data_IF_406906621902
#
_entry.id   IF_406906621902
#
_cell.length_a   1.000
_cell.length_b   1.000
_cell.length_c   1.000
_cell.angle_alpha   90.00
_cell.angle_beta   90.00
_cell.angle_gamma   90.00
#
_symmetry.space_group_name_H-M   'P 1'
#
loop_
_entity.id
_entity.type
_entity.pdbx_description
1 polymer ?
#
# COMPACT_ATOMS: atom_id res chain seq x y z
N UNK A 1 -13.61 5.05 -28.34
CA UNK A 1 -13.42 3.56 -28.72
C UNK A 1 -11.95 2.99 -28.65
N UNK A 2 -11.63 2.16 -27.25
CA UNK A 2 -10.37 1.51 -27.04
C UNK A 2 -10.75 0.71 -26.07
N UNK A 3 -11.02 -0.17 -25.24
CA UNK A 3 -10.93 -1.45 -24.68
C UNK A 3 -10.44 -1.09 -23.38
N UNK A 4 -11.45 -1.65 -22.00
CA UNK A 4 -11.12 -2.24 -21.13
C UNK A 4 -9.91 -2.26 -20.21
N UNK A 5 -9.96 -2.15 -18.87
CA UNK A 5 -9.16 -3.43 -17.82
C UNK A 5 -10.72 -3.35 -16.67
N UNK A 6 -11.20 -4.53 -16.74
CA UNK A 6 -11.93 -4.65 -15.19
C UNK A 6 -10.96 -4.80 -14.45
N UNK A 7 -11.70 -4.20 -13.40
CA UNK A 7 -10.99 -4.81 -11.74
C UNK A 7 -10.65 -6.11 -11.48
N UNK A 8 -8.98 -6.16 -11.70
CA UNK A 8 -8.23 -7.59 -11.16
C UNK A 8 -7.96 -7.24 -9.72
N UNK A 9 -8.27 -7.75 -8.70
CA UNK A 9 -7.01 -7.27 -7.38
C UNK A 9 -6.61 -8.19 -7.38
N UNK A 10 -4.86 -8.35 -7.99
CA UNK A 10 -4.16 -9.40 -7.43
C UNK A 10 -3.30 -9.16 -5.88
N UNK A 11 -3.72 -10.48 -5.17
CA UNK A 11 -2.65 -10.94 -4.20
C UNK A 11 -1.69 -12.10 -4.56
N UNK A 12 -0.62 -11.31 -4.22
CA UNK A 12 0.27 -13.04 -4.89
C UNK A 12 1.20 -13.18 -3.43
N UNK A 13 1.16 -14.13 -2.90
CA UNK A 13 1.45 -15.18 -1.77
C UNK A 13 2.77 -16.06 -1.93
N UNK A 14 3.63 -15.53 -1.22
CA UNK A 14 4.90 -16.36 -1.73
C UNK A 14 5.50 -16.73 0.05
N UNK A 15 5.32 -18.18 -0.55
CA UNK A 15 5.96 -19.14 0.47
C UNK A 15 7.69 -19.66 -0.02
N UNK A 16 8.47 -19.24 0.78
CA UNK A 16 9.81 -19.92 0.37
C UNK A 16 10.33 -20.83 1.39
N UNK A 17 11.09 -21.97 0.75
CA UNK A 17 12.03 -22.98 1.62
C UNK A 17 13.02 -23.08 1.11
N UNK A 18 14.27 -22.69 1.86
CA UNK A 18 15.68 -23.29 1.95
C UNK A 18 16.96 -23.38 1.01
N UNK A 19 16.56 -22.45 -0.05
CA UNK A 19 17.53 -22.96 -1.06
C UNK A 19 18.45 -21.97 -1.67
N UNK A 20 18.76 -20.84 -0.78
CA UNK A 20 19.38 -19.51 -1.28
C UNK A 20 20.89 -19.43 -1.81
N UNK A 21 21.83 -20.65 -1.01
CA UNK A 21 23.07 -20.39 -0.55
C UNK A 21 24.04 -21.37 -1.71
N UNK A 22 23.64 -22.06 -2.63
CA UNK A 22 24.80 -23.08 -3.12
C UNK A 22 24.77 -23.01 -4.99
N UNK A 23 24.19 -22.05 -5.61
CA UNK A 23 24.56 -21.97 -6.66
C UNK A 23 24.89 -20.49 -7.58
N UNK A 24 26.08 -20.93 -7.87
CA UNK A 24 26.44 -19.28 -8.46
C UNK A 24 26.47 -19.93 -10.24
N UNK A 25 25.87 -19.30 -10.78
CA UNK A 25 26.33 -20.16 -12.41
C UNK A 25 25.21 -21.24 -12.93
N UNK A 26 24.21 -20.75 -13.01
CA UNK A 26 23.56 -21.17 -14.07
C UNK A 26 21.93 -20.42 -14.38
N UNK A 27 22.05 -19.86 -15.23
CA UNK A 27 21.10 -19.24 -16.51
C UNK A 27 20.62 -20.76 -17.25
N UNK A 28 19.33 -20.69 -16.62
CA UNK A 28 18.33 -21.99 -17.05
C UNK A 28 17.94 -22.50 -15.94
N UNK A 29 16.52 -22.62 -15.88
CA UNK A 29 15.68 -23.39 -15.01
C UNK A 29 15.25 -22.88 -13.21
N UNK A 30 15.01 -21.36 -12.99
CA UNK A 30 14.23 -21.70 -12.38
C UNK A 30 12.65 -21.36 -12.60
N UNK A 31 12.41 -22.28 -13.16
CA UNK A 31 10.53 -21.82 -13.17
C UNK A 31 10.20 -22.37 -11.76
N UNK A 32 10.06 -21.07 -10.90
CA UNK A 32 9.06 -20.63 -9.60
C UNK A 32 8.25 -21.13 -10.21
N UNK A 33 7.31 -22.24 -10.01
CA UNK A 33 5.69 -22.37 -10.25
C UNK A 33 5.19 -21.54 -9.58
N UNK A 34 4.40 -20.47 -9.62
CA UNK A 34 4.04 -19.58 -9.15
C UNK A 34 2.30 -19.97 -9.14
N UNK A 35 1.52 -19.95 -7.90
CA UNK A 35 0.40 -20.35 -7.47
C UNK A 35 -0.33 -18.92 -7.53
N UNK A 36 -1.30 -18.48 -8.16
CA UNK A 36 -2.15 -17.93 -8.39
C UNK A 36 -3.61 -18.06 -8.10
N UNK A 37 -4.33 -17.63 -6.58
CA UNK A 37 -5.34 -17.57 -6.47
C UNK A 37 -6.23 -16.21 -6.51
N UNK A 38 -7.42 -16.41 -6.99
CA UNK A 38 -8.31 -15.25 -7.49
C UNK A 38 -9.25 -14.93 -6.35
N UNK A 39 -9.32 -13.84 -6.00
CA UNK A 39 -10.50 -13.68 -4.47
C UNK A 39 -11.76 -12.47 -5.44
N UNK A 40 -12.48 -12.90 -5.99
CA UNK A 40 -13.59 -11.74 -6.30
C UNK A 40 -14.32 -11.29 -5.35
N UNK A 41 -14.12 -9.92 -4.77
CA UNK A 41 -14.40 -9.48 -4.00
C UNK A 41 -14.44 -7.59 -3.56
N UNK A 42 -15.60 -6.86 -2.82
CA UNK A 42 -14.73 -5.50 -3.17
C UNK A 42 -15.00 -5.05 -1.73
N UNK A 43 -14.22 -4.19 -0.96
CA UNK A 43 -14.22 -4.36 0.08
C UNK A 43 -15.20 -2.56 -0.15
N UNK A 44 -16.30 -2.82 0.97
CA UNK A 44 -17.45 -1.98 1.12
C UNK A 44 -17.69 -1.24 2.20
N UNK A 45 -17.10 -2.33 3.20
CA UNK A 45 -17.37 -2.39 5.02
C UNK A 45 -15.74 -2.32 5.43
N UNK A 46 -15.70 -1.64 6.55
CA UNK A 46 -14.96 -1.89 7.42
C UNK A 46 -14.69 -3.69 7.57
N UNK A 47 -15.79 -4.35 7.89
CA UNK A 47 -15.92 -5.68 8.30
C UNK A 47 -15.55 -6.99 6.88
N UNK A 48 -15.41 -6.34 5.69
CA UNK A 48 -14.86 -7.23 4.44
C UNK A 48 -13.30 -7.85 4.64
N UNK A 49 -12.67 -6.84 5.23
CA UNK A 49 -11.13 -6.89 5.57
C UNK A 49 -10.85 -8.23 6.09
N UNK A 50 -11.96 -8.83 7.10
CA UNK A 50 -11.43 -10.15 7.69
C UNK A 50 -11.86 -11.32 6.88
N UNK A 51 -12.16 -11.07 5.32
CA UNK A 51 -12.31 -11.83 4.22
C UNK A 51 -11.35 -12.13 3.25
N UNK A 52 -10.17 -11.16 3.55
CA UNK A 52 -8.97 -11.28 3.29
C UNK A 52 -8.12 -12.46 3.84
N UNK A 53 -7.23 -13.42 2.74
CA UNK A 53 -6.64 -14.12 3.41
C UNK A 53 -5.07 -13.90 4.19
N UNK A 54 -4.64 -14.43 4.83
CA UNK A 54 -3.54 -13.92 5.55
C UNK A 54 -2.33 -13.84 4.78
N UNK A 55 -1.23 -13.37 4.52
CA UNK A 55 0.02 -13.62 3.64
C UNK A 55 1.43 -12.79 4.64
N UNK A 56 2.47 -13.01 3.85
CA UNK A 56 3.36 -12.43 4.55
C UNK A 56 3.41 -10.84 4.25
N UNK A 57 2.87 -10.51 3.29
CA UNK A 57 2.96 -9.13 2.86
C UNK A 57 1.35 -8.85 2.41
N UNK A 58 0.70 -7.77 2.63
CA UNK A 58 -0.47 -7.18 1.56
C UNK A 58 0.40 -6.04 0.93
N UNK A 59 -0.14 -6.09 -0.60
CA UNK A 59 0.00 -4.75 -1.42
C UNK A 59 -1.30 -4.36 -1.80
N UNK A 60 -1.42 -2.85 -0.91
CA UNK A 60 -2.90 -2.53 -0.89
C UNK A 60 -2.38 -1.20 -2.20
N UNK A 61 -3.27 -1.49 -3.03
CA UNK A 61 -3.20 -0.54 -4.53
C UNK A 61 -4.54 -0.35 -4.89
N UNK A 62 -5.47 -0.56 -4.20
CA UNK A 62 -6.84 0.44 -4.51
C UNK A 62 -7.08 1.46 -3.37
N UNK A 63 -8.23 2.36 -4.36
CA UNK A 63 -8.09 3.83 -3.61
C UNK A 63 -9.85 4.29 -3.40
N UNK A 64 -10.17 2.97 -3.62
CA UNK A 64 -11.82 2.74 -3.62
C UNK A 64 -12.33 2.29 -2.28
N UNK A 65 -13.06 2.27 -1.27
CA UNK A 65 -13.69 3.65 -0.64
C UNK A 65 -12.63 4.87 -0.37
N UNK A 66 -12.40 5.91 -0.13
CA UNK A 66 -11.46 6.83 0.53
C UNK A 66 -11.10 6.83 1.63
N UNK A 67 -11.97 6.16 2.61
CA UNK A 67 -11.20 5.55 3.95
C UNK A 67 -10.86 4.13 3.88
N UNK A 68 -10.21 3.51 2.78
CA UNK A 68 -10.24 1.98 2.35
C UNK A 68 -8.39 1.61 3.43
N UNK A 69 -7.56 2.71 3.00
CA UNK A 69 -6.12 2.59 3.76
C UNK A 69 -5.83 2.87 5.32
N UNK A 70 -6.93 3.60 5.50
CA UNK A 70 -7.17 3.73 7.23
C UNK A 70 -7.50 2.36 7.92
N UNK A 71 -8.61 1.99 7.67
CA UNK A 71 -9.76 0.67 7.69
C UNK A 71 -8.62 -0.55 7.92
N UNK A 72 -7.69 -0.58 6.89
CA UNK A 72 -6.66 -1.90 6.34
C UNK A 72 -5.69 -1.97 7.42
N UNK A 73 -5.05 -0.34 7.56
CA UNK A 73 -3.94 0.32 8.88
C UNK A 73 -4.32 -0.91 10.33
N UNK A 74 -5.75 -0.29 10.33
CA UNK A 74 -6.49 -0.62 11.97
C UNK A 74 -6.43 -2.31 12.05
N UNK A 75 -6.82 -2.72 10.68
CA UNK A 75 -6.75 -4.00 11.18
C UNK A 75 -5.34 -4.99 10.79
N UNK A 76 -4.60 -4.23 10.04
CA UNK A 76 -2.92 -4.83 9.97
C UNK A 76 -2.45 -4.76 11.36
N UNK A 77 -2.69 -3.48 11.81
CA UNK A 77 -2.20 -3.27 13.08
C UNK A 77 -2.71 -4.75 13.93
N UNK A 78 -4.21 -4.39 14.19
CA UNK A 78 -4.44 -5.06 15.09
C UNK A 78 -4.34 -6.75 15.03
N UNK A 79 -4.38 -7.45 13.73
CA UNK A 79 -3.77 -8.80 13.23
C UNK A 79 -2.24 -9.04 12.88
N UNK A 80 -1.62 -7.91 13.22
CA UNK A 80 0.07 -8.21 12.92
C UNK A 80 0.20 -8.78 11.30
N UNK A 81 -0.11 -8.74 10.52
CA UNK A 81 -0.06 -8.16 9.01
C UNK A 81 0.62 -6.92 8.68
N UNK A 82 1.70 -7.96 7.98
CA UNK A 82 2.79 -6.18 7.14
C UNK A 82 1.94 -6.10 5.73
N UNK A 83 2.10 -4.69 5.42
CA UNK A 83 1.42 -4.62 3.90
C UNK A 83 2.37 -3.07 3.80
N UNK A 84 2.31 -2.76 2.51
CA UNK A 84 2.97 -1.50 1.67
C UNK A 84 1.62 -1.08 1.08
N UNK A 85 1.32 0.30 0.98
CA UNK A 85 0.53 0.90 0.07
C UNK A 85 1.20 1.38 -1.14
N UNK A 86 0.86 1.94 -2.14
CA UNK A 86 1.05 1.80 -3.64
C UNK A 86 -0.08 2.72 -4.20
N UNK A 87 0.07 3.81 -4.82
CA UNK A 87 -1.02 4.20 -5.83
C UNK A 87 -0.42 5.46 -6.50
N UNK A 88 -1.10 6.46 -6.13
CA UNK A 88 -0.93 8.28 -6.85
C UNK A 88 -1.77 9.34 -6.43
N UNK A 89 -1.77 10.19 -6.76
CA UNK A 89 -2.51 11.66 -6.50
C UNK A 89 -2.19 12.43 -7.38
N UNK A 90 -3.05 12.75 -8.38
CA UNK A 90 -2.82 12.91 -9.90
C UNK A 90 -1.24 12.35 -10.46
N UNK A 91 -0.69 13.40 -10.73
CA UNK A 91 0.30 13.19 -11.37
C UNK A 91 1.90 12.84 -10.54
N UNK A 92 1.62 12.10 -9.44
CA UNK A 92 2.37 11.89 -8.60
C UNK A 92 2.60 10.27 -8.29
N UNK A 93 3.68 9.76 -8.34
CA UNK A 93 3.40 8.44 -8.02
C UNK A 93 4.06 8.52 -6.52
N UNK A 94 2.89 7.76 -5.68
CA UNK A 94 3.08 7.48 -3.99
C UNK A 94 2.77 5.84 -3.86
N UNK A 95 4.42 5.58 -2.61
CA UNK A 95 4.36 4.10 -2.38
C UNK A 95 4.79 4.16 -1.18
N UNK A 96 4.32 3.58 -0.45
CA UNK A 96 4.62 3.42 1.23
C UNK A 96 3.11 3.98 1.96
N UNK A 97 3.05 3.73 2.80
CA UNK A 97 4.02 4.03 4.10
C UNK A 97 4.60 2.09 3.76
N UNK A 98 5.58 1.13 4.47
CA UNK A 98 5.83 -0.11 4.41
C UNK A 98 5.27 -0.47 6.23
N UNK A 99 4.37 -0.95 6.53
CA UNK A 99 4.12 -1.28 7.63
C UNK A 99 4.78 -2.68 8.05
N UNK A 100 5.27 -2.79 8.99
CA UNK A 100 6.00 -3.83 9.82
C UNK A 100 5.59 -3.70 11.35
N UNK A 101 4.72 -4.92 11.99
CA UNK A 101 4.90 -4.53 13.60
C UNK A 101 5.94 -4.45 14.20
N UNK A 102 5.82 -3.63 14.87
CA UNK A 102 6.94 -3.25 16.20
C UNK A 102 8.26 -2.65 15.75
N UNK A 103 8.87 -2.59 14.17
CA UNK A 103 9.83 -2.10 13.98
C UNK A 103 9.43 -0.87 12.97
N UNK A 104 8.21 -0.58 11.83
CA UNK A 104 7.77 0.70 11.42
C UNK A 104 6.64 1.38 12.48
N UNK A 105 6.36 2.49 11.55
CA UNK A 105 4.81 3.28 12.04
C UNK A 105 4.15 2.98 10.90
N UNK A 106 2.20 3.02 11.73
CA UNK A 106 1.51 2.81 10.63
C UNK A 106 0.98 3.93 10.42
N UNK A 107 -0.19 3.76 9.36
CA UNK A 107 -0.54 5.11 8.43
C UNK A 107 -0.81 6.61 9.41
N UNK A 108 -1.70 5.85 10.51
CA UNK A 108 -2.32 6.49 11.95
C UNK A 108 -1.00 7.45 12.69
N UNK A 109 0.34 6.67 12.50
CA UNK A 109 1.55 7.64 13.55
C UNK A 109 1.37 9.04 12.84
N UNK A 110 1.28 9.54 11.64
CA UNK A 110 1.18 11.00 11.34
C UNK A 110 0.04 11.82 10.49
N UNK A 111 -0.54 12.64 11.53
CA UNK A 111 -1.15 13.25 10.77
C UNK A 111 -1.12 14.26 9.92
N UNK A 112 -0.34 14.41 9.02
CA UNK A 112 0.38 14.74 7.58
C UNK A 112 -0.65 14.42 6.58
N UNK A 113 -1.31 12.93 6.13
CA UNK A 113 -2.57 12.61 5.09
C UNK A 113 -3.67 14.00 5.52
N UNK A 114 -4.02 14.52 4.79
CA UNK A 114 -4.89 15.43 5.22
C UNK A 114 -6.17 14.91 5.48
N UNK A 115 -6.77 15.02 6.63
CA UNK A 115 -8.42 14.74 6.91
C UNK A 115 -8.99 15.58 6.60
N UNK A 116 -10.09 14.92 6.01
CA UNK A 116 -11.59 15.39 5.23
C UNK A 116 -11.93 16.43 6.83
N UNK A 117 -12.34 17.76 6.24
CA UNK A 117 -13.28 18.49 7.30
C UNK A 117 -13.99 18.05 8.20
N UNK A 118 -14.35 18.35 9.00
CA UNK A 118 -14.96 18.24 9.93
C UNK A 118 -16.83 18.30 9.35
N UNK A 119 -17.76 17.55 10.09
CA UNK A 119 -18.89 17.98 9.07
C UNK A 119 -19.75 19.00 10.05
N UNK A 120 -19.43 20.19 9.84
CA UNK A 120 -19.81 21.15 10.69
C UNK A 120 -20.94 22.02 9.72
N UNK A 121 -20.66 21.89 8.80
CA UNK A 121 -21.78 22.38 8.00
C UNK A 121 -22.81 21.54 6.52
N UNK A 122 -24.15 21.05 6.56
CA UNK A 122 -24.14 20.47 6.17
C UNK A 122 -24.78 20.30 4.77
N UNK A 123 -25.12 21.93 4.13
CA UNK A 123 -24.81 22.29 2.73
C UNK A 123 -23.36 22.30 2.21
N UNK A 124 -21.94 23.02 2.91
CA UNK A 124 -21.06 22.94 2.43
C UNK A 124 -21.06 21.49 2.38
N UNK A 125 -20.76 20.53 3.19
CA UNK A 125 -20.85 18.78 2.70
C UNK A 125 -21.06 17.92 2.09
N UNK A 126 -22.69 18.24 1.71
CA UNK A 126 -23.13 17.79 0.80
C UNK A 126 -22.35 18.42 -0.69
N UNK A 127 -22.39 19.65 -0.75
CA UNK A 127 -21.21 20.06 -1.84
C UNK A 127 -20.54 19.28 -2.13
N UNK A 128 -19.64 19.19 -1.20
CA UNK A 128 -18.33 18.62 -1.23
C UNK A 128 -18.56 17.66 -1.49
N UNK A 129 -19.08 17.08 -1.33
CA UNK A 129 -19.51 14.80 -1.20
C UNK A 129 -20.51 15.00 -3.30
N UNK A 130 -20.59 16.00 -3.45
CA UNK A 130 -21.45 15.82 -4.94
C UNK A 130 -20.26 16.39 -5.69
N UNK A 131 -19.16 17.41 -5.35
CA UNK A 131 -18.14 17.43 -6.25
C UNK A 131 -17.31 16.16 -6.47
N UNK A 132 -16.67 15.77 -5.39
CA UNK A 132 -16.02 14.20 -4.67
C UNK A 132 -16.58 12.94 -5.72
N UNK A 133 -17.31 12.54 -5.76
CA UNK A 133 -18.39 11.77 -6.40
C UNK A 133 -18.12 12.02 -7.58
N UNK A 134 -17.87 12.88 -8.53
CA UNK A 134 -17.87 12.68 -9.64
C UNK A 134 -16.42 13.15 -10.35
N UNK A 135 -15.19 13.23 -9.17
CA UNK A 135 -14.04 13.42 -9.50
C UNK A 135 -13.73 11.70 -10.01
N UNK A 136 -12.84 12.23 -11.05
CA UNK A 136 -11.84 11.10 -11.88
C UNK A 136 -10.52 11.55 -11.94
N UNK A 137 -9.71 10.52 -11.02
CA UNK A 137 -7.85 10.92 -11.44
C UNK A 137 -7.56 10.95 -13.05
N UNK A 138 -6.84 11.80 -12.89
CA UNK A 138 -6.30 12.10 -14.11
C UNK A 138 -4.95 10.82 -14.11
N UNK A 139 -5.49 9.93 -14.91
CA UNK A 139 -4.54 8.79 -14.06
C UNK A 139 -3.39 8.65 -15.73
N UNK A 140 -1.92 8.63 -15.25
CA UNK A 140 -0.92 8.40 -16.40
C UNK A 140 -0.18 7.19 -15.97
N UNK A 141 -0.09 6.79 -17.26
CA UNK A 141 0.68 4.89 -16.92
C UNK A 141 2.03 4.86 -16.06
N UNK A 142 2.79 5.99 -16.45
CA UNK A 142 3.90 6.17 -16.42
C UNK A 142 4.27 6.33 -14.87
N UNK A 143 2.96 7.00 -14.29
CA UNK A 143 3.16 7.29 -12.76
C UNK A 143 2.46 6.16 -12.20
N UNK A 144 2.15 5.42 -12.68
CA UNK A 144 1.51 4.25 -11.92
C UNK A 144 2.33 3.02 -11.89
N UNK A 145 2.86 2.62 -13.13
CA UNK A 145 4.43 2.08 -13.01
C UNK A 145 5.29 2.23 -12.32
N UNK A 146 5.94 3.95 -12.28
CA UNK A 146 6.68 4.55 -10.88
C UNK A 146 6.53 3.65 -9.64
N UNK A 147 5.15 4.01 -9.57
CA UNK A 147 4.52 3.47 -8.28
C UNK A 147 4.46 2.06 -7.71
N UNK A 148 4.31 1.07 -8.97
CA UNK A 148 4.34 -0.49 -8.63
C UNK A 148 5.75 -1.32 -8.79
N UNK A 149 6.39 -0.41 -9.21
CA UNK A 149 8.35 -0.82 -9.26
C UNK A 149 8.97 -0.68 -8.52
N UNK A 150 8.69 0.54 -7.70
CA UNK A 150 8.71 0.79 -6.22
C UNK A 150 8.53 0.04 -5.39
N UNK A 151 7.16 0.00 -5.20
CA UNK A 151 6.46 -0.84 -4.21
C UNK A 151 7.10 -2.17 -4.30
N UNK A 152 6.88 -3.14 -5.29
CA UNK A 152 7.46 -4.17 -5.62
C UNK A 152 8.97 -4.51 -4.92
N UNK A 153 10.18 -3.50 -5.57
CA UNK A 153 11.16 -3.63 -5.18
C UNK A 153 11.49 -3.80 -3.47
N UNK A 154 10.67 -2.72 -2.41
CA UNK A 154 10.56 -3.11 -1.23
C UNK A 154 9.65 -4.44 -0.67
N UNK A 155 8.61 -4.74 -1.86
CA UNK A 155 8.15 -6.07 -1.11
C UNK A 155 9.14 -6.93 -1.24
N UNK A 156 10.10 -7.34 -2.66
CA UNK A 156 11.31 -8.41 -2.81
C UNK A 156 12.02 -8.20 -1.91
N UNK A 157 12.58 -7.38 -1.05
CA UNK A 157 14.07 -6.83 -0.29
C UNK A 157 12.98 -7.74 1.08
N UNK A 158 12.07 -7.14 1.61
CA UNK A 158 11.02 -7.54 2.52
C UNK A 158 11.21 -9.28 2.82
N UNK A 159 10.75 -9.77 1.40
CA UNK A 159 10.49 -11.13 1.58
C UNK A 159 11.77 -12.13 1.31
N UNK A 160 12.47 -11.22 0.54
CA UNK A 160 13.90 -11.63 0.46
C UNK A 160 14.55 -11.74 2.01
N UNK A 161 14.17 -11.82 3.07
CA UNK A 161 14.44 -11.54 4.62
C UNK A 161 15.76 -10.52 4.45
N UNK A 162 15.32 -9.27 4.11
CA UNK A 162 16.21 -8.48 4.21
C UNK A 162 17.97 -8.55 3.88
N UNK A 163 18.43 -9.51 3.38
CA UNK A 163 19.66 -9.62 2.96
C UNK A 163 19.93 -8.89 1.26
N UNK A 164 19.11 -7.88 1.05
CA UNK A 164 19.01 -7.72 -0.08
C UNK A 164 19.34 -5.81 -0.03
N UNK A 165 19.21 -5.35 1.09
CA UNK A 165 19.31 -3.96 1.15
C UNK A 165 18.11 -3.21 2.17
N UNK A 166 18.20 -2.18 2.41
CA UNK A 166 17.01 -1.20 3.24
C UNK A 166 15.55 -0.66 2.41
N UNK A 167 14.54 -1.27 3.18
CA UNK A 167 13.41 -0.85 2.61
C UNK A 167 13.24 0.80 2.44
N UNK A 168 13.14 1.34 1.61
CA UNK A 168 13.06 2.60 1.25
C UNK A 168 11.26 3.45 1.62
N UNK A 169 10.72 2.71 1.68
CA UNK A 169 9.11 3.17 1.96
C UNK A 169 9.07 2.87 3.81
N UNK A 170 10.09 1.87 4.72
CA UNK A 170 10.15 1.77 5.82
C UNK A 170 9.97 3.46 6.50
N UNK A 171 8.83 3.62 7.68
CA UNK A 171 8.63 5.00 8.31
C UNK A 171 8.43 5.77 7.10
N UNK A 172 8.52 6.27 6.08
CA UNK A 172 7.71 7.18 5.15
C UNK A 172 6.94 6.91 3.63
N UNK A 173 6.42 7.93 3.69
CA UNK A 173 4.78 7.69 2.27
C UNK A 173 6.14 8.38 1.44
N UNK A 174 6.25 7.98 0.52
CA UNK A 174 7.01 9.27 -0.71
C UNK A 174 6.29 9.54 -2.01
N UNK A 175 6.18 10.95 -2.23
CA UNK A 175 5.69 11.11 -3.55
C UNK A 175 6.79 11.56 -4.71
N UNK A 176 6.44 10.46 -5.89
CA UNK A 176 7.46 11.08 -6.62
C UNK A 176 6.82 12.33 -7.99
N UNK A 177 7.07 13.06 -8.48
CA UNK A 177 6.42 13.85 -9.27
C UNK A 177 6.67 14.09 -10.49
N UNK A 178 5.90 13.51 -11.38
CA UNK A 178 6.13 13.64 -12.66
C UNK A 178 6.47 14.74 -13.66
N UNK A 179 6.01 15.92 -12.97
CA UNK A 179 6.19 17.26 -13.29
C UNK A 179 7.40 17.36 -13.53
N UNK A 180 8.18 17.53 -12.58
CA UNK A 180 9.33 17.99 -12.47
C UNK A 180 10.35 16.63 -11.45
N UNK A 181 11.66 16.59 -11.54
CA UNK A 181 12.88 15.76 -10.78
C UNK A 181 12.80 15.91 -9.20
N UNK A 182 11.86 15.60 -8.65
CA UNK A 182 11.50 16.24 -7.37
C UNK A 182 10.98 14.91 -6.77
N UNK A 183 11.69 14.41 -5.05
CA UNK A 183 11.00 13.11 -4.54
C UNK A 183 10.77 14.25 -3.38
N UNK A 184 9.36 13.81 -2.57
CA UNK A 184 8.52 14.39 -1.29
C UNK A 184 8.52 12.88 -0.60
N UNK A 185 9.10 13.07 0.95
CA UNK A 185 9.12 12.39 1.54
C UNK A 185 8.13 12.69 2.64
N UNK A 186 7.39 12.09 3.38
CA UNK A 186 6.44 12.54 4.81
C UNK A 186 7.00 11.40 5.86
N UNK A 187 7.74 11.50 6.65
CA UNK A 187 8.02 10.58 7.75
C UNK A 187 6.27 10.27 8.90
N UNK A 188 6.55 9.15 8.66
CA UNK A 188 5.77 7.98 9.45
C UNK A 188 6.60 7.53 10.73
N UNK A 189 7.33 7.69 11.52
CA UNK A 189 8.33 7.47 12.47
C UNK A 189 7.21 6.84 13.26
N UNK A 190 7.53 5.65 14.07
CA UNK A 190 6.51 5.04 14.96
C UNK A 190 6.33 5.83 16.20
N UNK A 191 5.08 6.29 16.28
CA UNK A 191 4.92 6.93 17.42
C UNK A 191 4.12 6.23 18.56
N UNK A 192 5.05 5.76 19.84
CA UNK A 192 4.37 5.00 20.78
C UNK A 192 3.28 5.46 21.20
N UNK A 193 2.89 6.52 21.42
CA UNK A 193 1.65 6.90 21.91
C UNK A 193 0.44 7.44 21.21
N UNK A 194 0.18 6.80 20.23
CA UNK A 194 -0.54 7.05 19.02
C UNK A 194 -1.45 5.71 19.47
N UNK A 195 -2.52 5.72 19.38
CA UNK A 195 -3.96 4.91 19.44
C UNK A 195 -3.77 3.71 18.84
N UNK A 196 -3.77 3.45 17.79
CA UNK A 196 -3.49 2.18 16.68
C UNK A 196 -2.26 1.55 17.18
N UNK A 197 -0.88 2.00 16.55
CA UNK A 197 0.20 1.56 16.72
C UNK A 197 1.24 1.31 18.09
N UNK A 198 0.50 2.13 19.24
CA UNK A 198 1.32 2.62 20.41
C UNK A 198 1.09 1.58 20.80
N UNK A 199 2.16 1.03 21.61
CA UNK A 199 1.96 -0.04 22.78
C UNK A 199 1.39 0.83 24.16
N UNK A 200 0.32 0.49 24.75
CA UNK A 200 -0.43 0.34 25.94
C UNK A 200 0.72 0.32 27.06
N UNK A 201 1.34 0.99 27.90
CA UNK A 201 2.13 0.99 29.12
C UNK A 201 0.97 0.28 30.15
#
# INVERSE_FOLDING_TARGET
MGYFLFSNHFLVLAETLDNIFNNRYSRNYLHYQSEVSELQMSITAKEDINKLPRADLWIISADEPDHLVPWINEWCVKNKQAYINSGYVNDIAVFGLFYILGKTGCYACSSSIGNFPEKSDGLIYEACAAINNNFKVATFPPVNALSAAICVNDALKFLGGGGYGDLFSADHRVGIWSSKLFTEERSLKKNPHYKVCGTKQ
#
